data_IF_273431350400
#
_entry.id   IF_273431350400
#
_cell.length_a   1.000
_cell.length_b   1.000
_cell.length_c   1.000
_cell.angle_alpha   90.00
_cell.angle_beta   90.00
_cell.angle_gamma   90.00
#
_symmetry.space_group_name_H-M   'P 1'
#
loop_
_entity.id
_entity.type
_entity.pdbx_description
1 polymer ?
#
# COMPACT_ATOMS: atom_id res chain seq x y z
N UNK A 1 -24.15 -24.96 0.89
CA UNK A 1 -23.57 -23.43 1.14
C UNK A 1 -23.86 -22.65 0.08
N UNK A 2 -23.56 -21.31 -0.39
CA UNK A 2 -23.94 -20.51 -1.32
C UNK A 2 -23.13 -19.14 -1.06
N UNK A 3 -23.17 -18.43 -2.43
CA UNK A 3 -22.18 -17.23 -2.22
C UNK A 3 -22.25 -16.12 -1.17
N UNK A 4 -23.43 -16.22 -1.09
CA UNK A 4 -24.16 -14.62 0.19
C UNK A 4 -23.95 -15.26 1.94
N UNK A 5 -23.77 -16.68 1.44
CA UNK A 5 -23.44 -17.37 2.77
C UNK A 5 -21.90 -16.84 3.49
N UNK A 6 -20.90 -17.49 1.99
CA UNK A 6 -19.45 -16.84 2.11
C UNK A 6 -19.55 -15.25 2.58
N UNK A 7 -20.03 -14.84 1.48
CA UNK A 7 -20.17 -13.13 1.51
C UNK A 7 -20.47 -12.97 3.37
N UNK A 8 -21.65 -13.30 3.99
CA UNK A 8 -21.94 -13.39 5.45
C UNK A 8 -20.88 -13.22 6.23
N UNK A 9 -19.96 -14.07 5.90
CA UNK A 9 -19.24 -15.48 6.74
C UNK A 9 -17.81 -14.37 6.45
N UNK A 10 -16.84 -14.36 5.59
CA UNK A 10 -15.75 -13.36 5.06
C UNK A 10 -16.60 -11.94 6.40
N UNK A 11 -17.49 -11.01 5.45
CA UNK A 11 -17.83 -9.94 6.64
C UNK A 11 -18.06 -10.04 8.38
N UNK A 12 -18.45 -10.68 8.75
CA UNK A 12 -18.12 -11.42 10.27
C UNK A 12 -17.12 -11.43 10.32
N UNK A 13 -16.07 -12.36 9.93
CA UNK A 13 -15.15 -12.57 10.29
C UNK A 13 -14.03 -10.97 10.63
N UNK A 14 -14.48 -10.08 9.48
CA UNK A 14 -13.76 -8.85 8.71
C UNK A 14 -14.12 -8.06 10.18
N UNK A 15 -15.40 -7.95 10.50
CA UNK A 15 -15.98 -7.04 11.58
C UNK A 15 -15.79 -7.67 12.97
N UNK A 16 -15.39 -8.70 13.20
CA UNK A 16 -15.28 -9.70 14.42
C UNK A 16 -16.54 -9.21 15.26
N UNK A 17 -17.42 -9.18 14.47
CA UNK A 17 -19.22 -8.66 15.27
C UNK A 17 -20.14 -9.20 14.11
N UNK A 18 -21.09 -10.24 14.54
CA UNK A 18 -22.18 -10.03 13.84
C UNK A 18 -22.67 -9.09 13.91
N UNK A 19 -23.36 -8.27 14.51
CA UNK A 19 -24.05 -7.34 14.62
C UNK A 19 -23.23 -6.07 13.92
N UNK A 20 -22.23 -5.73 13.54
CA UNK A 20 -21.69 -4.63 12.41
C UNK A 20 -21.17 -5.07 11.65
N UNK A 21 -21.41 -6.96 11.17
CA UNK A 21 -21.25 -7.33 9.50
C UNK A 21 -23.10 -7.24 9.29
N UNK A 22 -24.48 -7.71 10.03
CA UNK A 22 -25.79 -7.16 9.67
C UNK A 22 -25.71 -5.37 9.76
N UNK A 23 -25.22 -4.53 10.10
CA UNK A 23 -25.82 -3.34 9.94
C UNK A 23 -24.59 -3.13 8.60
N UNK A 24 -23.44 -3.72 8.35
CA UNK A 24 -22.22 -3.42 6.88
C UNK A 24 -23.47 -4.05 6.31
N UNK A 25 -24.13 -5.19 5.92
CA UNK A 25 -25.07 -6.07 4.83
C UNK A 25 -26.30 -5.58 4.85
N UNK A 26 -26.55 -4.36 5.74
CA UNK A 26 -28.16 -4.17 5.97
C UNK A 26 -29.22 -5.25 5.91
N UNK A 27 -28.88 -5.99 6.84
CA UNK A 27 -29.68 -6.95 7.61
C UNK A 27 -29.77 -7.05 8.73
N UNK A 28 -30.47 -8.05 9.29
CA UNK A 28 -30.63 -8.50 10.41
C UNK A 28 -29.30 -9.13 11.42
N UNK A 29 -29.39 -8.89 12.67
CA UNK A 29 -27.90 -10.14 13.51
C UNK A 29 -28.52 -11.44 13.18
N UNK A 30 -30.04 -11.61 13.29
CA UNK A 30 -30.38 -12.46 13.57
C UNK A 30 -30.36 -13.52 12.73
N UNK A 31 -30.49 -13.08 11.30
CA UNK A 31 -30.38 -13.60 9.90
C UNK A 31 -28.69 -13.74 9.46
N UNK A 32 -27.85 -13.11 9.83
CA UNK A 32 -26.48 -13.52 9.55
C UNK A 32 -26.06 -14.89 10.80
N UNK A 33 -26.51 -14.57 11.95
CA UNK A 33 -26.51 -15.42 12.92
C UNK A 33 -26.97 -17.25 12.43
N UNK A 34 -28.08 -16.90 11.90
CA UNK A 34 -28.69 -18.14 11.72
C UNK A 34 -27.70 -18.59 10.17
N UNK A 35 -27.44 -17.98 9.13
CA UNK A 35 -26.89 -18.31 7.99
C UNK A 35 -25.30 -18.88 8.76
N UNK A 36 -24.70 -17.93 9.47
CA UNK A 36 -23.65 -19.10 9.90
C UNK A 36 -23.65 -19.94 10.57
N UNK A 37 -24.26 -20.35 11.72
CA UNK A 37 -24.89 -21.58 12.00
C UNK A 37 -24.98 -22.98 11.16
N UNK A 38 -26.18 -22.27 10.07
CA UNK A 38 -26.26 -23.51 8.73
C UNK A 38 -25.15 -23.65 8.21
N UNK A 39 -24.02 -23.09 7.95
CA UNK A 39 -22.58 -23.03 7.31
C UNK A 39 -21.75 -24.32 8.39
N UNK A 40 -21.97 -23.85 9.74
CA UNK A 40 -21.02 -25.09 10.60
C UNK A 40 -21.97 -25.93 10.94
N UNK A 41 -22.92 -26.28 10.46
CA UNK A 41 -24.05 -27.54 10.49
C UNK A 41 -23.29 -28.03 8.98
N UNK A 42 -23.57 -27.84 7.69
CA UNK A 42 -23.30 -28.03 6.67
C UNK A 42 -21.40 -28.66 6.55
N UNK A 43 -20.36 -28.02 7.41
CA UNK A 43 -19.36 -28.22 7.16
C UNK A 43 -19.19 -28.97 8.11
N UNK A 44 -19.42 -29.72 9.35
CA UNK A 44 -19.49 -29.88 10.89
C UNK A 44 -18.54 -29.85 11.53
N UNK A 45 -18.44 -28.52 11.52
CA UNK A 45 -16.83 -27.53 11.75
C UNK A 45 -17.65 -26.54 12.87
N UNK A 46 -17.19 -25.83 13.74
CA UNK A 46 -17.57 -24.05 14.31
C UNK A 46 -16.43 -23.79 13.57
N UNK A 47 -17.01 -22.49 12.77
CA UNK A 47 -16.33 -21.41 12.51
C UNK A 47 -15.78 -20.23 12.93
N UNK A 48 -16.80 -20.11 14.15
CA UNK A 48 -16.54 -18.72 15.10
C UNK A 48 -16.23 -19.45 16.65
N UNK A 49 -15.68 -18.91 17.17
CA UNK A 49 -16.00 -18.80 19.14
C UNK A 49 -16.17 -17.72 19.41
N UNK A 50 -16.77 -17.15 20.66
CA UNK A 50 -17.00 -16.29 21.43
C UNK A 50 -15.80 -15.79 22.37
N UNK A 51 -15.71 -15.03 22.14
CA UNK A 51 -14.54 -13.85 23.45
C UNK A 51 -15.16 -13.03 23.61
N UNK A 52 -16.01 -12.77 24.81
CA UNK A 52 -16.65 -11.87 25.31
C UNK A 52 -17.42 -10.90 24.65
N UNK A 53 -17.75 -10.03 24.22
CA UNK A 53 -18.70 -8.95 23.52
C UNK A 53 -17.89 -9.61 21.41
N UNK A 54 -16.82 -9.89 21.40
CA UNK A 54 -16.42 -10.20 19.66
C UNK A 54 -16.42 -11.71 19.56
N UNK A 55 -16.29 -12.05 18.39
CA UNK A 55 -16.04 -13.69 17.46
C UNK A 55 -14.69 -13.49 17.57
N UNK A 56 -14.44 -14.49 17.40
CA UNK A 56 -12.92 -14.97 16.51
C UNK A 56 -13.15 -16.20 15.73
N UNK A 57 -12.03 -16.87 14.72
CA UNK A 57 -12.54 -17.62 13.69
C UNK A 57 -12.09 -18.64 14.29
N UNK A 58 -12.38 -20.02 14.27
CA UNK A 58 -11.69 -21.21 14.88
C UNK A 58 -10.60 -21.82 13.62
N UNK A 59 -9.74 -22.41 13.52
CA UNK A 59 -8.76 -23.06 12.76
C UNK A 59 -9.43 -23.81 11.57
N UNK A 60 -10.67 -24.10 11.75
CA UNK A 60 -11.32 -24.35 10.49
C UNK A 60 -12.08 -23.04 9.48
N UNK A 61 -12.55 -22.03 10.81
CA UNK A 61 -12.65 -20.50 10.36
C UNK A 61 -11.88 -20.08 9.58
N UNK A 62 -10.44 -19.66 10.20
CA UNK A 62 -9.94 -19.15 9.30
C UNK A 62 -8.82 -20.29 7.93
N UNK A 63 -9.20 -20.99 7.94
CA UNK A 63 -8.86 -21.84 6.23
C UNK A 63 -10.57 -21.72 5.36
N UNK A 64 -11.57 -21.79 5.63
CA UNK A 64 -12.77 -21.57 5.01
C UNK A 64 -12.13 -19.27 4.96
N UNK A 65 -11.63 -18.54 5.40
CA UNK A 65 -11.86 -17.24 5.72
C UNK A 65 -10.80 -16.90 4.25
N UNK A 66 -9.83 -17.37 4.21
CA UNK A 66 -8.82 -17.70 3.41
C UNK A 66 -9.37 -17.99 1.93
N UNK A 67 -10.02 -19.41 1.91
CA UNK A 67 -10.85 -19.54 0.54
C UNK A 67 -12.38 -19.19 0.19
N UNK A 68 -12.45 -18.50 1.22
CA UNK A 68 -14.00 -17.90 0.92
C UNK A 68 -13.71 -16.44 0.48
N UNK A 69 -12.86 -16.05 1.17
CA UNK A 69 -12.59 -14.15 0.53
C UNK A 69 -12.03 -14.09 -1.07
N UNK A 70 -11.56 -15.65 -1.75
CA UNK A 70 -11.09 -15.39 -2.92
C UNK A 70 -12.30 -15.47 -3.72
N UNK A 71 -13.30 -16.36 -3.32
CA UNK A 71 -14.60 -16.70 -3.91
C UNK A 71 -15.47 -15.74 -4.05
N UNK A 72 -15.74 -14.66 -3.38
CA UNK A 72 -16.65 -13.90 -2.96
C UNK A 72 -16.19 -12.83 -3.97
N UNK A 73 -14.58 -12.34 -3.90
CA UNK A 73 -13.87 -11.95 -4.64
C UNK A 73 -14.01 -11.96 -6.45
N UNK A 74 -14.04 -13.30 -6.68
CA UNK A 74 -13.95 -14.08 -8.30
C UNK A 74 -15.48 -13.80 -8.41
N UNK A 75 -16.53 -13.87 -7.65
CA UNK A 75 -17.69 -13.58 -7.78
C UNK A 75 -17.88 -12.73 -8.15
N UNK A 76 -17.42 -11.40 -7.35
CA UNK A 76 -17.76 -10.41 -7.65
C UNK A 76 -16.85 -9.33 -8.87
N UNK A 77 -15.79 -10.19 -9.15
CA UNK A 77 -15.37 -9.97 -10.80
C UNK A 77 -15.85 -10.31 -11.53
N UNK A 78 -16.82 -11.54 -11.74
CA UNK A 78 -17.67 -12.08 -12.42
C UNK A 78 -18.87 -11.45 -12.44
N UNK A 79 -19.55 -10.83 -12.27
CA UNK A 79 -20.34 -9.54 -12.27
C UNK A 79 -19.93 -8.49 -12.75
N UNK A 80 -18.93 -7.86 -12.59
CA UNK A 80 -18.07 -6.85 -12.91
C UNK A 80 -17.67 -7.11 -14.35
N UNK A 81 -17.49 -8.13 -14.92
CA UNK A 81 -16.93 -8.68 -15.81
C UNK A 81 -17.79 -8.52 -16.95
N UNK A 82 -19.24 -9.28 -16.39
CA UNK A 82 -20.00 -9.53 -17.29
C UNK A 82 -20.92 -8.39 -17.95
N UNK A 83 -21.02 -7.11 -16.75
CA UNK A 83 -21.33 -5.81 -17.10
C UNK A 83 -20.67 -4.93 -17.80
N UNK A 84 -19.15 -5.02 -17.74
CA UNK A 84 -18.20 -4.33 -19.36
C UNK A 84 -18.07 -4.75 -20.57
N UNK A 85 -18.47 -6.51 -20.22
CA UNK A 85 -18.87 -7.30 -21.87
C UNK A 85 -20.38 -6.25 -22.14
N UNK A 86 -21.52 -6.07 -21.11
CA UNK A 86 -22.63 -5.54 -21.36
C UNK A 86 -22.23 -3.78 -21.93
N UNK A 87 -21.28 -3.34 -21.18
CA UNK A 87 -21.56 -1.72 -21.25
C UNK A 87 -19.92 -1.71 -20.85
N UNK A 88 -19.08 -1.04 -21.89
CA UNK A 88 -17.88 -0.77 -22.04
C UNK A 88 -17.73 0.66 -21.20
N UNK A 89 -18.66 1.30 -21.07
CA UNK A 89 -19.22 2.41 -20.03
C UNK A 89 -18.89 2.50 -18.53
N UNK A 90 -18.80 1.42 -17.99
CA UNK A 90 -18.72 1.54 -16.48
C UNK A 90 -17.69 0.15 -15.78
N UNK A 91 -16.46 0.84 -15.30
CA UNK A 91 -15.70 0.09 -15.13
C UNK A 91 -15.55 0.08 -13.17
N UNK A 92 -14.80 -0.79 -12.17
CA UNK A 92 -14.46 0.06 -10.77
C UNK A 92 -13.06 -0.80 -10.82
N UNK A 93 -12.54 0.63 -10.22
CA UNK A 93 -10.70 -0.17 -9.98
C UNK A 93 -10.41 0.39 -8.64
N UNK A 94 -9.60 -0.59 -7.98
CA UNK A 94 -9.47 -0.53 -6.85
C UNK A 94 -7.87 -0.39 -6.90
N UNK A 95 -7.58 0.76 -6.34
CA UNK A 95 -6.24 1.49 -6.27
C UNK A 95 -5.60 1.57 -4.86
N UNK A 96 -4.41 0.75 -4.42
CA UNK A 96 -3.71 0.94 -3.19
C UNK A 96 -2.74 2.13 -3.81
N UNK A 97 -2.55 3.37 -2.76
CA UNK A 97 -1.51 4.45 -2.84
C UNK A 97 -0.43 4.61 -1.43
N UNK A 98 0.40 4.26 -1.15
CA UNK A 98 0.77 5.07 -0.22
C UNK A 98 1.05 6.12 0.17
N UNK A 99 0.54 7.09 1.09
CA UNK A 99 0.43 8.23 0.71
C UNK A 99 1.19 9.39 0.11
N UNK A 100 2.71 9.21 0.18
CA UNK A 100 3.85 9.92 -0.63
C UNK A 100 3.54 9.38 -2.08
N UNK A 101 3.76 8.49 -2.04
CA UNK A 101 3.11 7.87 -3.64
C UNK A 101 2.36 8.59 -4.39
N UNK A 102 0.99 8.81 -3.66
CA UNK A 102 -0.03 8.94 -4.09
C UNK A 102 -0.11 10.51 -4.70
N UNK A 103 0.40 11.28 -3.72
CA UNK A 103 0.71 12.49 -3.55
C UNK A 103 1.74 13.09 -4.78
N UNK A 104 2.44 12.71 -4.91
CA UNK A 104 3.68 13.12 -5.80
C UNK A 104 3.05 12.73 -6.98
N UNK A 105 3.01 11.72 -7.70
CA UNK A 105 2.69 10.88 -9.03
C UNK A 105 1.26 10.45 -9.55
N UNK A 106 0.66 10.54 -8.61
CA UNK A 106 -1.19 10.00 -9.11
C UNK A 106 -1.75 10.55 -9.64
N UNK A 107 -1.96 12.32 -9.36
CA UNK A 107 -3.07 13.48 -9.80
C UNK A 107 -2.82 13.88 -11.02
N UNK A 108 -2.02 14.10 -11.68
CA UNK A 108 -1.67 13.78 -12.92
C UNK A 108 -2.29 12.56 -13.89
N UNK A 109 -2.06 11.35 -13.25
CA UNK A 109 -2.58 10.58 -13.77
C UNK A 109 -3.99 10.00 -14.11
N UNK A 110 -4.52 10.14 -12.70
CA UNK A 110 -5.87 9.82 -12.39
C UNK A 110 -6.60 11.04 -12.94
N UNK A 111 -6.36 11.70 -13.07
CA UNK A 111 -6.93 13.45 -13.63
C UNK A 111 -7.11 13.26 -15.46
N UNK A 112 -6.37 12.64 -15.48
CA UNK A 112 -6.38 12.66 -17.14
C UNK A 112 -6.86 11.20 -17.83
N UNK A 113 -7.03 10.15 -16.61
CA UNK A 113 -7.36 8.85 -17.12
C UNK A 113 -8.57 8.81 -16.96
N UNK A 114 -9.01 10.20 -15.77
CA UNK A 114 -10.68 10.45 -15.65
C UNK A 114 -11.34 11.05 -16.87
N UNK A 115 -10.92 11.72 -17.63
CA UNK A 115 -11.02 12.52 -18.94
C UNK A 115 -11.22 11.47 -20.14
N UNK A 116 -10.38 10.15 -20.00
CA UNK A 116 -10.60 9.48 -21.08
C UNK A 116 -11.59 8.87 -21.17
N UNK A 117 -11.79 8.36 -19.54
CA UNK A 117 -13.11 6.65 -18.93
C UNK A 117 -13.41 7.87 -18.65
N UNK A 118 -14.49 8.49 -18.27
CA UNK A 118 -15.58 9.22 -17.34
C UNK A 118 -16.14 8.43 -16.59
N UNK A 119 -16.65 6.83 -17.11
CA UNK A 119 -17.88 6.68 -16.66
C UNK A 119 -16.81 5.08 -15.57
N UNK A 120 -15.35 5.79 -15.85
CA UNK A 120 -14.32 4.49 -14.76
C UNK A 120 -14.61 4.83 -13.58
N UNK A 121 -15.13 4.06 -12.09
CA UNK A 121 -15.19 4.88 -10.84
C UNK A 121 -13.17 4.29 -10.16
N UNK A 122 -12.73 5.12 -10.22
CA UNK A 122 -11.72 4.62 -8.88
C UNK A 122 -11.82 4.41 -7.65
N UNK A 123 -11.23 3.67 -6.93
CA UNK A 123 -11.57 3.86 -5.71
C UNK A 123 -9.69 3.86 -5.14
N UNK A 124 -9.67 5.07 -4.71
CA UNK A 124 -8.18 4.68 -3.88
C UNK A 124 -7.94 4.03 -2.11
N UNK A 125 -7.44 3.68 -2.25
CA UNK A 125 -7.16 3.07 -0.84
C UNK A 125 -5.67 3.35 -0.19
N UNK A 126 -5.82 4.54 0.72
CA UNK A 126 -4.56 5.27 1.13
C UNK A 126 -3.90 3.92 2.50
N UNK A 127 -2.74 3.66 2.67
CA UNK A 127 -2.07 3.35 3.49
C UNK A 127 -0.73 2.62 3.40
N UNK A 128 -0.19 1.93 4.25
CA UNK A 128 1.71 1.52 4.17
C UNK A 128 1.84 0.79 2.66
N UNK A 129 2.60 0.91 2.06
CA UNK A 129 3.45 -0.08 0.94
C UNK A 129 3.24 -1.80 1.50
N UNK A 130 3.73 -1.85 2.65
CA UNK A 130 3.14 -3.15 3.22
C UNK A 130 2.11 -3.61 3.02
N UNK A 131 1.15 -2.69 3.79
CA UNK A 131 -0.88 -3.65 3.57
C UNK A 131 -0.85 -2.91 2.04
N UNK A 132 -0.34 -2.41 1.50
CA UNK A 132 -1.05 -2.07 0.10
C UNK A 132 -0.86 -3.66 -0.27
N UNK A 133 0.73 -3.98 -0.88
CA UNK A 133 1.34 -5.02 -1.29
C UNK A 133 0.51 -6.34 -0.97
N UNK A 134 -0.26 -6.31 0.53
CA UNK A 134 -0.44 -7.41 1.40
C UNK A 134 -2.43 -7.40 0.48
N UNK A 135 -2.70 -6.48 0.99
CA UNK A 135 -3.91 -6.31 -0.45
C UNK A 135 -4.18 -6.61 -1.43
N UNK A 136 -3.03 -6.17 -2.31
CA UNK A 136 -2.85 -6.85 -3.68
C UNK A 136 -2.87 -8.31 -3.51
N UNK A 137 -1.92 -9.09 -2.82
CA UNK A 137 -1.63 -10.47 -2.80
C UNK A 137 -2.92 -11.12 -2.31
N UNK A 138 -3.71 -10.64 -1.32
CA UNK A 138 -5.16 -11.13 -1.36
C UNK A 138 -6.09 -10.68 -2.10
N UNK A 139 -6.21 -9.90 -3.24
CA UNK A 139 -7.00 -9.42 -3.84
C UNK A 139 -8.16 -8.55 -3.54
N UNK A 140 -7.96 -8.13 -2.27
CA UNK A 140 -8.65 -6.65 -2.05
C UNK A 140 -8.60 -5.33 -2.65
N UNK A 141 -7.34 -5.16 -3.09
CA UNK A 141 -6.98 -4.29 -4.03
C UNK A 141 -6.57 -5.08 -6.19
N UNK A 142 -7.13 -4.53 -6.90
CA UNK A 142 -6.86 -4.91 -8.03
C UNK A 142 -5.33 -4.18 -8.30
N UNK A 143 -4.71 -3.58 -8.20
CA UNK A 143 -3.67 -2.64 -8.21
C UNK A 143 -2.89 -1.89 -7.04
N UNK A 144 -2.11 -2.17 -7.00
CA UNK A 144 -0.98 -1.34 -5.72
C UNK A 144 0.47 -0.79 -5.85
N UNK A 145 0.59 0.41 -5.33
CA UNK A 145 1.47 0.87 -5.55
C UNK A 145 2.70 0.19 -4.31
N UNK A 146 3.84 -0.09 -4.95
CA UNK A 146 4.61 -0.62 -3.62
C UNK A 146 6.48 -0.35 -3.68
N UNK A 147 6.99 -0.83 -2.88
CA UNK A 147 7.98 -0.46 -2.78
C UNK A 147 9.07 -1.87 -2.91
N UNK A 148 9.93 -2.19 -3.50
CA UNK A 148 10.57 -3.34 -4.37
C UNK A 148 11.28 -3.22 -3.27
N UNK A 149 12.45 -4.67 -2.99
CA UNK A 149 11.76 -5.84 -3.12
C UNK A 149 10.11 -6.22 -3.06
N UNK A 150 9.47 -7.23 -3.69
CA UNK A 150 8.02 -8.02 -3.46
C UNK A 150 7.87 -9.05 -4.11
N UNK A 151 7.46 -9.83 -3.94
CA UNK A 151 7.08 -11.33 -4.16
C UNK A 151 6.26 -11.70 -5.62
N UNK A 152 7.51 -11.59 -6.07
CA UNK A 152 7.39 -11.09 -7.80
C UNK A 152 6.77 -12.64 -7.90
N UNK A 153 6.91 -13.92 -7.29
CA UNK A 153 6.08 -15.10 -7.56
C UNK A 153 4.79 -15.22 -7.67
N UNK A 154 4.03 -14.10 -7.07
CA UNK A 154 2.75 -14.13 -7.00
C UNK A 154 2.46 -12.46 -7.71
N UNK A 155 3.38 -11.75 -7.51
CA UNK A 155 2.66 -10.03 -8.37
C UNK A 155 3.44 -9.94 -9.90
N UNK A 156 2.47 -8.97 -10.55
CA UNK A 156 3.10 -8.50 -11.53
C UNK A 156 3.73 -7.64 -10.91
N UNK A 157 5.05 -7.02 -11.55
CA UNK A 157 5.53 -5.54 -10.96
C UNK A 157 6.26 -4.47 -12.36
N UNK A 158 5.46 -3.30 -12.50
CA UNK A 158 5.93 -2.28 -13.49
C UNK A 158 6.72 -1.15 -12.65
N UNK A 159 7.94 -1.40 -12.40
CA UNK A 159 8.91 -0.19 -11.99
C UNK A 159 8.84 1.21 -12.73
N UNK A 160 8.64 2.40 -12.07
CA UNK A 160 8.21 3.88 -12.68
C UNK A 160 9.23 4.82 -11.89
N UNK A 161 9.79 4.50 -10.65
CA UNK A 161 10.41 5.65 -9.92
C UNK A 161 11.64 4.61 -9.91
N UNK A 162 12.87 4.74 -9.82
CA UNK A 162 14.01 4.65 -9.31
C UNK A 162 15.08 5.95 -8.80
N UNK A 163 15.16 5.75 -7.55
CA UNK A 163 15.45 6.84 -6.99
C UNK A 163 16.67 6.16 -5.46
N UNK A 164 16.52 7.74 -4.67
CA UNK A 164 17.29 7.41 -3.50
C UNK A 164 17.44 7.90 -2.16
N UNK A 165 17.24 7.76 -0.97
CA UNK A 165 16.50 8.48 -0.22
C UNK A 165 18.25 9.46 0.45
N UNK A 166 17.63 10.56 0.56
CA UNK A 166 18.53 11.51 1.12
C UNK A 166 18.62 12.31 2.51
N UNK A 167 19.80 12.21 2.89
CA UNK A 167 19.14 12.84 4.92
C UNK A 167 18.80 14.41 4.59
N UNK A 168 17.42 14.48 5.14
CA UNK A 168 17.84 15.73 5.62
C UNK A 168 17.79 16.55 6.97
N UNK A 169 18.46 17.53 6.98
CA UNK A 169 18.86 18.28 7.99
C UNK A 169 18.24 19.68 8.33
N UNK A 170 17.96 20.18 9.73
CA UNK A 170 17.62 21.78 10.16
C UNK A 170 18.84 22.39 9.85
N UNK A 171 18.09 24.11 9.56
CA UNK A 171 19.28 24.51 9.05
C UNK A 171 20.48 24.60 10.07
N UNK A 172 21.51 24.80 9.97
CA UNK A 172 23.08 25.07 10.80
C UNK A 172 23.23 23.96 11.36
N UNK A 173 22.59 22.62 10.93
CA UNK A 173 23.08 21.50 11.63
C UNK A 173 24.57 21.20 11.26
N UNK A 174 25.88 20.60 11.55
CA UNK A 174 26.98 20.19 11.51
C UNK A 174 27.24 19.37 10.63
N UNK A 175 26.15 19.00 9.63
CA UNK A 175 26.65 18.15 8.34
C UNK A 175 25.85 19.12 7.15
N UNK A 176 25.12 20.28 7.53
CA UNK A 176 24.22 20.82 6.41
C UNK A 176 25.13 21.33 5.26
N UNK A 177 26.33 21.48 5.68
CA UNK A 177 27.68 21.98 4.29
C UNK A 177 28.29 21.20 3.84
N UNK A 178 28.12 19.51 3.98
CA UNK A 178 28.64 18.79 3.67
C UNK A 178 28.05 18.38 1.85
N UNK A 179 28.80 17.74 1.19
CA UNK A 179 28.51 17.55 -0.21
C UNK A 179 28.21 16.20 -0.24
N UNK A 180 28.16 15.55 0.71
CA UNK A 180 28.09 14.12 0.71
C UNK A 180 27.82 13.58 2.46
N UNK A 181 27.15 12.62 2.92
CA UNK A 181 27.52 12.49 3.86
C UNK A 181 27.27 10.51 4.26
N UNK A 182 28.30 10.11 4.66
CA UNK A 182 28.14 8.26 4.96
C UNK A 182 27.36 7.89 5.87
N UNK A 183 26.34 7.26 6.22
CA UNK A 183 25.57 6.52 6.56
C UNK A 183 26.31 6.63 8.38
N UNK A 184 27.11 5.98 8.21
CA UNK A 184 27.67 5.61 9.47
C UNK A 184 27.94 7.25 10.60
N UNK A 185 27.81 8.02 10.05
CA UNK A 185 28.29 9.66 10.55
C UNK A 185 27.07 9.99 11.08
N UNK A 186 25.83 9.48 11.41
CA UNK A 186 24.73 9.89 11.68
C UNK A 186 24.24 8.56 13.01
N UNK A 187 25.28 7.65 13.62
CA UNK A 187 25.49 6.59 14.34
C UNK A 187 24.92 7.59 16.03
N UNK A 188 25.35 9.14 16.06
CA UNK A 188 24.80 10.12 17.29
C UNK A 188 23.55 10.50 16.96
N UNK A 189 23.06 11.09 15.95
CA UNK A 189 22.07 11.76 15.52
C UNK A 189 20.34 11.04 16.22
N UNK A 190 19.65 11.98 16.72
CA UNK A 190 18.62 11.40 16.63
C UNK A 190 17.56 11.63 15.83
N UNK A 191 16.68 10.58 15.14
CA UNK A 191 15.80 10.35 14.03
C UNK A 191 14.47 10.72 14.07
N UNK A 192 14.05 11.14 13.31
CA UNK A 192 12.54 11.43 13.06
C UNK A 192 11.88 10.56 11.77
N UNK A 193 11.63 9.21 12.11
CA UNK A 193 11.05 8.39 11.17
C UNK A 193 9.48 8.02 10.79
N UNK A 194 9.17 7.62 9.77
CA UNK A 194 8.11 6.73 9.51
C UNK A 194 7.32 5.84 10.51
N UNK A 195 6.34 5.38 11.13
CA UNK A 195 5.86 4.47 11.55
C UNK A 195 6.04 2.98 11.11
N UNK A 196 6.43 1.80 11.69
CA UNK A 196 6.82 0.63 11.90
C UNK A 196 6.12 -0.03 10.58
N UNK A 197 5.11 0.08 10.22
CA UNK A 197 4.02 -0.16 9.63
C UNK A 197 4.36 0.10 7.95
N UNK A 198 4.80 1.34 7.71
CA UNK A 198 5.53 1.57 6.56
C UNK A 198 7.44 1.03 5.97
N UNK A 199 7.44 1.00 4.70
CA UNK A 199 8.33 0.14 4.02
C UNK A 199 9.75 0.81 4.43
N UNK A 200 9.42 2.21 4.39
CA UNK A 200 10.71 3.67 4.79
C UNK A 200 11.30 3.03 6.21
N UNK A 201 10.55 2.67 7.25
CA UNK A 201 11.13 2.55 8.38
C UNK A 201 11.99 1.52 8.20
N UNK A 202 11.44 0.65 7.94
CA UNK A 202 12.31 -1.20 7.78
C UNK A 202 13.57 -0.67 7.25
N UNK A 203 13.32 -0.48 6.07
CA UNK A 203 14.45 0.26 5.11
C UNK A 203 15.91 0.81 5.77
N UNK A 204 15.54 1.98 6.77
CA UNK A 204 16.12 2.84 7.18
C UNK A 204 16.90 1.99 8.39
N UNK A 205 16.20 1.49 9.50
CA UNK A 205 16.87 0.58 10.65
C UNK A 205 17.63 -0.14 10.26
N UNK A 206 17.24 -1.06 8.97
CA UNK A 206 18.01 -2.24 8.69
C UNK A 206 19.27 -1.78 7.89
N UNK A 207 19.65 -0.90 6.78
CA UNK A 207 20.80 0.15 6.28
C UNK A 207 21.43 0.63 7.69
N UNK A 208 20.66 1.26 9.04
CA UNK A 208 21.73 1.68 10.13
C UNK A 208 22.03 0.74 10.44
N UNK A 209 21.76 -0.57 10.87
CA UNK A 209 22.37 -1.53 11.23
C UNK A 209 23.06 -2.55 10.96
N UNK A 210 23.31 -2.07 9.36
CA UNK A 210 24.34 -2.69 8.22
C UNK A 210 25.56 -1.45 8.35
N UNK A 211 25.69 -0.57 9.11
CA UNK A 211 26.46 0.27 8.97
C UNK A 211 26.98 0.42 10.42
N UNK A 212 26.82 -0.33 11.23
CA UNK A 212 27.66 -0.57 12.59
C UNK A 212 26.41 0.13 14.02
N UNK A 213 25.48 0.72 13.74
CA UNK A 213 24.60 1.49 14.98
C UNK A 213 23.36 1.15 14.64
N UNK A 214 22.13 1.37 16.17
CA UNK A 214 20.69 1.88 15.97
C UNK A 214 20.73 2.95 16.07
N UNK A 215 19.85 3.43 14.87
CA UNK A 215 18.99 4.66 15.02
C UNK A 215 18.32 4.91 16.12
N UNK A 216 18.85 6.45 17.10
CA UNK A 216 18.02 7.00 18.27
C UNK A 216 16.75 7.53 17.52
N UNK A 217 15.56 6.43 17.67
CA UNK A 217 14.49 7.07 16.99
C UNK A 217 13.71 7.84 18.31
N UNK A 218 13.62 9.03 17.90
CA UNK A 218 13.12 10.03 19.21
C UNK A 218 11.08 10.70 19.03
N UNK A 219 10.84 10.44 17.66
CA UNK A 219 9.88 10.40 17.00
C UNK A 219 9.35 9.32 15.38
N UNK A 220 7.61 9.04 15.54
CA UNK A 220 7.70 8.80 14.06
C UNK A 220 6.23 8.89 13.67
N UNK A 221 5.79 9.12 12.58
CA UNK A 221 4.88 10.12 12.17
C UNK A 221 4.58 9.39 10.62
N UNK A 222 2.85 8.83 10.07
CA UNK A 222 3.08 8.68 9.05
C UNK A 222 2.84 9.33 7.52
N UNK A 223 3.06 10.40 8.45
CA UNK A 223 3.11 12.00 7.21
C UNK A 223 4.61 12.55 7.29
N UNK A 224 4.98 12.38 5.38
CA UNK A 224 6.64 13.04 5.58
C UNK A 224 6.24 14.88 5.40
N UNK A 225 5.33 15.15 5.63
CA UNK A 225 5.08 16.63 5.94
C UNK A 225 5.33 16.90 7.12
N UNK A 226 4.83 16.06 7.95
CA UNK A 226 4.76 16.24 9.10
C UNK A 226 6.20 16.18 9.66
N UNK A 227 6.92 15.47 9.06
CA UNK A 227 8.44 14.61 9.45
C UNK A 227 9.02 15.34 9.16
N UNK A 228 9.07 16.44 7.75
CA UNK A 228 9.76 17.30 7.30
C UNK A 228 9.98 18.76 8.67
N UNK A 229 8.59 19.14 8.91
CA UNK A 229 8.57 20.07 9.78
C UNK A 229 9.23 19.80 11.46
N UNK A 230 9.25 18.69 11.41
CA UNK A 230 9.72 18.23 12.73
C UNK A 230 11.07 18.40 12.39
N UNK A 231 11.93 18.38 11.66
CA UNK A 231 12.87 18.22 11.15
C UNK A 231 13.55 19.83 11.10
N UNK A 232 12.56 20.31 10.68
CA UNK A 232 12.80 22.00 10.58
C UNK A 232 12.83 22.76 11.73
N UNK A 233 11.81 22.03 12.56
CA UNK A 233 12.10 22.42 14.12
C UNK A 233 13.14 22.06 14.86
N UNK A 234 14.06 21.53 14.27
CA UNK A 234 15.48 21.02 14.80
C UNK A 234 15.66 19.96 16.37
N UNK A 235 14.16 19.01 15.76
CA UNK A 235 13.57 18.07 16.03
C UNK A 235 14.27 16.51 16.27
N UNK A 236 15.12 16.83 15.29
CA UNK A 236 16.23 15.39 15.00
C UNK A 236 16.49 15.71 13.27
N UNK A 237 16.78 14.66 12.58
CA UNK A 237 16.70 14.39 10.96
C UNK A 237 15.84 13.26 10.65
N UNK A 238 15.95 13.10 9.31
CA UNK A 238 15.49 12.07 8.88
C UNK A 238 15.73 11.94 6.92
N UNK A 239 15.57 10.60 6.56
CA UNK A 239 15.65 10.09 5.42
C UNK A 239 14.29 10.00 4.85
N UNK A 240 14.82 10.42 3.61
CA UNK A 240 13.56 10.52 2.68
C UNK A 240 14.06 10.72 1.13
N UNK A 241 12.85 9.88 0.28
CA UNK A 241 13.16 9.77 -1.20
C UNK A 241 13.44 11.07 -1.53
N UNK A 242 14.35 11.30 -2.77
CA UNK A 242 14.35 11.90 -3.76
C UNK A 242 13.36 12.86 -4.25
N UNK A 243 12.18 12.88 -4.47
CA UNK A 243 11.07 13.09 -5.30
C UNK A 243 10.77 13.93 -3.76
N UNK A 244 10.75 13.30 -3.20
CA UNK A 244 9.85 14.19 -1.90
C UNK A 244 10.87 15.10 -1.78
N UNK A 245 12.38 15.47 -1.38
CA UNK A 245 13.32 16.49 -1.15
C UNK A 245 13.10 17.26 -2.62
N UNK A 246 12.99 16.95 -3.70
CA UNK A 246 12.69 18.24 -4.71
C UNK A 246 11.72 19.67 -4.50
N UNK A 247 10.72 19.03 -3.27
CA UNK A 247 9.67 19.59 -2.81
C UNK A 247 9.32 20.50 -2.34
N UNK A 248 10.57 20.27 -0.94
CA UNK A 248 11.10 20.72 0.43
C UNK A 248 11.16 22.13 0.28
N UNK A 249 10.87 23.53 1.44
CA UNK A 249 11.37 24.46 1.48
C UNK A 249 12.72 24.28 1.95
N UNK A 250 13.81 24.95 1.13
CA UNK A 250 15.37 25.15 1.13
C UNK A 250 15.72 26.45 1.97
N UNK A 251 14.36 26.65 2.42
CA UNK A 251 14.95 28.10 3.34
C UNK A 251 14.86 27.54 4.67
N UNK A 252 14.63 26.26 5.59
CA UNK A 252 14.55 25.86 6.47
C UNK A 252 15.03 24.33 6.57
N UNK A 253 15.60 23.59 5.48
CA UNK A 253 16.04 22.35 5.58
C UNK A 253 16.88 22.51 4.56
N UNK A 254 18.07 21.61 4.85
CA UNK A 254 19.30 21.48 4.34
C UNK A 254 18.89 20.00 3.48
N UNK A 255 19.13 19.35 2.13
CA UNK A 255 18.76 18.09 1.75
C UNK A 255 20.56 17.40 1.50
N UNK A 256 20.83 16.70 2.12
CA UNK A 256 22.36 16.03 1.33
C UNK A 256 22.39 14.75 1.46
N UNK A 257 23.28 14.37 0.17
CA UNK A 257 23.10 13.02 -0.28
C UNK A 257 23.59 11.91 0.76
N UNK A 258 23.22 10.45 0.86
CA UNK A 258 23.79 9.60 1.47
C UNK A 258 25.19 8.83 0.58
N UNK A 259 26.10 8.76 1.59
CA UNK A 259 26.89 7.53 1.06
C UNK A 259 27.30 6.68 1.75
N UNK A 260 27.76 5.46 1.27
CA UNK A 260 28.67 3.89 1.72
C UNK A 260 27.58 3.81 3.00
N UNK A 261 26.05 3.42 3.01
CA UNK A 261 26.16 2.96 1.38
C UNK A 261 24.80 3.93 0.52
N UNK A 262 24.93 4.21 -0.28
CA UNK A 262 23.57 4.51 -1.00
C UNK A 262 22.30 3.95 -0.86
N UNK A 263 21.41 4.24 -0.60
CA UNK A 263 19.81 3.81 -0.24
C UNK A 263 18.99 3.42 -1.34
N UNK A 264 19.26 2.76 -2.21
CA UNK A 264 17.85 3.22 -3.26
C UNK A 264 16.47 2.55 -2.74
N UNK A 265 15.68 3.40 -3.64
CA UNK A 265 14.00 3.38 -3.36
C UNK A 265 13.48 3.25 -4.53
N UNK A 266 12.99 2.57 -4.81
CA UNK A 266 11.79 1.80 -5.96
C UNK A 266 10.72 1.76 -5.94
N UNK A 267 10.26 2.33 -6.72
CA UNK A 267 8.47 2.25 -6.72
C UNK A 267 8.20 1.87 -7.61
N UNK A 268 7.25 0.76 -7.68
CA UNK A 268 6.42 -0.28 -8.59
C UNK A 268 5.08 -0.31 -8.73
N UNK A 269 3.82 -0.45 -9.77
CA UNK A 269 2.68 -0.66 -9.63
C UNK A 269 2.91 -2.14 -9.83
N UNK A 270 2.10 -2.72 -9.07
CA UNK A 270 1.98 -4.24 -9.02
C UNK A 270 0.83 -4.55 -8.75
N UNK A 271 0.18 -5.82 -9.30
CA UNK A 271 -0.64 -6.42 -9.19
C UNK A 271 -0.50 -7.67 -9.68
N UNK A 272 -1.63 -9.03 -9.28
CA UNK A 272 -1.64 -10.24 -9.28
C UNK A 272 -1.25 -11.04 -10.14
N UNK A 273 -0.57 -11.97 -10.27
CA UNK A 273 -0.08 -12.92 -11.85
C UNK A 273 -1.23 -14.00 -11.89
N UNK A 274 -1.89 -14.01 -11.19
CA UNK A 274 -3.13 -15.30 -11.02
C UNK A 274 -4.37 -15.43 -11.17
N UNK A 275 -4.72 -13.97 -10.77
CA UNK A 275 -5.76 -13.61 -11.49
C UNK A 275 -6.18 -12.82 -12.77
N UNK A 276 -7.34 -12.85 -12.88
CA UNK A 276 -7.68 -11.92 -13.96
C UNK A 276 -8.10 -10.83 -13.51
N UNK A 277 -7.71 -10.00 -14.46
CA UNK A 277 -7.84 -8.63 -14.15
C UNK A 277 -9.19 -7.80 -14.93
N UNK A 278 -9.94 -7.20 -14.44
CA UNK A 278 -10.81 -6.31 -14.94
C UNK A 278 -10.64 -5.75 -16.62
N UNK A 279 -11.30 -5.70 -17.60
CA UNK A 279 -10.55 -4.48 -18.65
C UNK A 279 -10.77 -2.87 -18.27
N UNK A 280 -11.26 -2.72 -17.19
CA UNK A 280 -11.02 -1.36 -16.62
C UNK A 280 -9.92 -1.18 -15.72
N UNK A 281 -9.15 -2.29 -14.99
CA UNK A 281 -8.17 -2.33 -14.39
C UNK A 281 -6.99 -2.36 -15.53
N UNK A 282 -6.91 -3.36 -16.89
CA UNK A 282 -5.55 -3.04 -17.37
C UNK A 282 -5.78 -2.10 -18.05
N UNK A 283 -7.07 -1.32 -18.64
CA UNK A 283 -6.45 -0.12 -19.42
C UNK A 283 -5.89 0.70 -18.50
N UNK A 284 -6.11 0.59 -17.51
CA UNK A 284 -5.19 1.39 -16.16
C UNK A 284 -4.19 1.52 -16.18
N UNK A 285 -3.52 0.16 -16.27
CA UNK A 285 -2.04 -0.97 -15.84
C UNK A 285 -1.50 0.31 -17.23
N UNK A 286 -2.33 -0.23 -18.94
CA UNK A 286 -1.88 0.28 -20.18
C UNK A 286 -1.68 2.26 -19.72
N UNK A 287 -2.80 2.67 -19.55
CA UNK A 287 -2.61 4.17 -19.55
C UNK A 287 -1.30 4.72 -19.05
N UNK A 288 -1.60 4.22 -17.22
CA UNK A 288 -0.72 4.50 -16.79
C UNK A 288 0.74 4.14 -17.00
N UNK A 289 1.23 2.75 -17.45
CA UNK A 289 2.72 2.66 -18.24
C UNK A 289 3.23 3.70 -19.02
N UNK A 290 1.71 3.94 -19.64
CA UNK A 290 2.19 5.14 -21.07
C UNK A 290 3.17 6.22 -20.53
N UNK A 291 1.91 6.90 -19.49
CA UNK A 291 2.17 8.14 -18.78
C UNK A 291 3.57 8.47 -17.98
N UNK A 292 3.50 7.46 -16.89
CA UNK A 292 4.61 7.50 -16.08
C UNK A 292 5.87 7.04 -16.71
N UNK A 293 6.06 6.08 -18.04
CA UNK A 293 7.25 6.32 -18.61
C UNK A 293 7.80 7.46 -19.28
N UNK A 294 6.70 7.88 -20.05
CA UNK A 294 7.31 9.55 -20.53
C UNK A 294 7.45 10.25 -19.37
N UNK A 295 7.20 10.37 -18.21
CA UNK A 295 7.69 11.20 -17.12
C UNK A 295 8.46 10.93 -16.87
N UNK A 296 9.25 9.58 -16.31
CA UNK A 296 10.15 9.39 -15.28
C UNK A 296 11.18 8.34 -15.95
N UNK A 297 10.76 7.99 -17.17
CA UNK A 297 12.05 7.18 -17.88
C UNK A 297 12.93 7.78 -18.46
N UNK A 298 12.55 9.24 -19.06
CA UNK A 298 14.02 10.12 -19.78
C UNK A 298 14.81 10.49 -18.49
N UNK A 299 14.82 9.82 -17.35
CA UNK A 299 15.82 10.13 -16.41
C UNK A 299 16.77 8.55 -16.02
N UNK A 300 15.80 7.71 -16.93
CA UNK A 300 16.76 6.11 -16.53
C UNK A 300 17.35 5.67 -17.64
N UNK A 301 18.67 4.82 -17.59
CA UNK A 301 19.08 4.21 -18.35
C UNK A 301 18.00 3.10 -19.05
N UNK A 302 18.36 3.08 -20.58
CA UNK A 302 17.59 2.02 -21.29
C UNK A 302 18.02 0.62 -20.99
N UNK A 303 17.19 0.15 -19.88
CA UNK A 303 17.55 -1.85 -20.55
C UNK A 303 16.70 -2.08 -21.37
N UNK A 304 17.18 -3.17 -22.37
CA UNK A 304 16.58 -3.85 -23.62
C UNK A 304 15.71 -5.05 -22.71
N UNK A 305 15.08 -5.14 -23.80
CA UNK A 305 13.99 -6.38 -23.51
C UNK A 305 14.56 -7.48 -23.34
#
# INVERSE_FOLDING_TARGET
MDIRQLEYFVQAARMKSFTRAAESLYITQPTISKMIRNMEIELEADLFYREGKSIRLTDAGEILFNKAQNIVESFASLSSELDSLRNLEQGHIRIGLPPMVGASFFPSVIGQFHKRYPQVTIRLHEDGAKKVEEDVETGLLDIGMVVLPVNTAKLHCFTFVEEKLNLILPMGHRLAEAELVPLSELAEEEFVLFREDFTLHDRIIMECVKAGFQPKVIYESSQWDLISRMVAAGMGIALLPETICRDMDRSRLVVVPLTDPVIPWQIAMAWRRDRYLSFAAREWISFAKGLLREQYQNELPYEPM
#
